data_IF_358486369338
#
_entry.id   IF_358486369338
#
_cell.length_a   1.000
_cell.length_b   1.000
_cell.length_c   1.000
_cell.angle_alpha   90.00
_cell.angle_beta   90.00
_cell.angle_gamma   90.00
#
_symmetry.space_group_name_H-M   'P 1'
#
loop_
_entity.id
_entity.type
_entity.pdbx_description
1 polymer ?
#
# COMPACT_ATOMS: atom_id res chain seq x y z
N UNK A 1 14.00 8.47 15.52
CA UNK A 1 13.25 7.60 16.08
C UNK A 1 12.69 7.03 14.90
N UNK A 2 12.27 5.95 14.93
CA UNK A 2 11.53 5.08 13.77
C UNK A 2 10.02 5.01 14.19
N UNK A 3 9.06 6.03 13.52
CA UNK A 3 7.94 5.95 13.54
C UNK A 3 6.97 4.91 13.46
N UNK A 4 7.34 3.90 13.18
CA UNK A 4 6.52 2.81 12.76
C UNK A 4 6.05 1.69 14.05
N UNK A 5 4.69 1.92 14.44
CA UNK A 5 4.34 0.74 15.72
C UNK A 5 3.49 -0.56 15.36
N UNK A 6 3.85 -1.18 15.97
CA UNK A 6 3.17 -2.74 15.79
C UNK A 6 1.79 -1.83 16.01
N UNK A 7 0.85 -2.99 15.16
CA UNK A 7 -0.60 -2.58 14.96
C UNK A 7 -1.56 -3.96 15.51
N UNK A 8 -2.16 -4.33 16.33
CA UNK A 8 -3.41 -4.97 16.25
C UNK A 8 -4.15 -4.93 15.19
N UNK A 9 -3.86 -5.70 14.08
CA UNK A 9 -5.18 -6.19 12.78
C UNK A 9 -6.27 -6.13 13.17
N UNK A 10 -7.29 -7.39 14.28
CA UNK A 10 -8.37 -6.87 14.39
C UNK A 10 -8.84 -5.89 15.25
N UNK A 11 -8.14 -5.08 16.12
CA UNK A 11 -8.64 -4.01 16.29
C UNK A 11 -8.59 -3.18 15.02
N UNK A 12 -7.57 -2.78 14.22
CA UNK A 12 -7.47 -2.01 13.10
C UNK A 12 -8.93 -2.11 12.27
N UNK A 13 -9.02 -3.13 11.87
CA UNK A 13 -10.40 -3.65 11.36
C UNK A 13 -12.02 -2.91 11.86
N UNK A 14 -12.05 -3.55 13.38
CA UNK A 14 -13.12 -2.89 14.34
C UNK A 14 -13.24 -1.30 13.96
N UNK A 15 -12.21 -0.66 14.09
CA UNK A 15 -11.91 0.77 13.63
C UNK A 15 -12.44 1.16 12.79
N UNK A 16 -11.42 0.57 11.58
CA UNK A 16 -12.32 0.93 10.26
C UNK A 16 -13.43 1.01 10.13
N UNK A 17 -14.12 -0.81 10.37
CA UNK A 17 -15.89 -0.44 10.28
C UNK A 17 -16.38 0.75 10.97
N UNK A 18 -16.16 1.06 12.31
CA UNK A 18 -16.25 2.29 12.91
C UNK A 18 -16.31 3.62 12.00
N UNK A 19 -15.28 3.70 11.22
CA UNK A 19 -15.02 4.55 10.85
C UNK A 19 -15.97 4.84 9.08
N UNK A 20 -15.88 3.90 8.52
CA UNK A 20 -16.57 3.60 7.23
C UNK A 20 -18.07 3.72 8.19
N UNK A 21 -18.88 3.35 8.82
CA UNK A 21 -20.13 3.59 9.26
C UNK A 21 -20.19 5.46 9.86
N UNK A 22 -19.21 5.91 10.28
CA UNK A 22 -19.13 7.61 10.86
C UNK A 22 -19.42 8.22 9.57
N UNK A 23 -18.71 7.65 8.59
CA UNK A 23 -18.64 8.53 6.98
C UNK A 23 -19.96 8.60 6.30
N UNK A 24 -20.03 7.29 6.44
CA UNK A 24 -21.31 7.00 5.31
C UNK A 24 -23.03 7.84 5.80
N UNK A 25 -22.70 8.11 7.14
CA UNK A 25 -23.57 9.12 8.00
C UNK A 25 -23.36 10.60 7.49
N UNK A 26 -22.26 10.94 7.01
CA UNK A 26 -22.09 12.29 6.40
C UNK A 26 -22.98 12.59 5.14
N UNK A 27 -23.98 13.61 5.67
CA UNK A 27 -24.64 13.89 4.74
C UNK A 27 -24.48 15.29 3.94
N UNK A 28 -23.50 16.03 3.16
CA UNK A 28 -23.50 17.20 2.74
C UNK A 28 -24.88 17.98 2.08
N UNK A 29 -25.10 19.14 1.95
CA UNK A 29 -26.01 19.95 1.73
C UNK A 29 -25.38 20.49 0.23
N UNK A 30 -24.65 20.43 -0.24
CA UNK A 30 -23.79 21.01 -1.15
C UNK A 30 -22.98 19.83 -1.73
N UNK A 31 -23.58 19.49 -2.85
CA UNK A 31 -23.18 18.61 -3.67
C UNK A 31 -22.43 19.16 -5.53
N UNK A 32 -20.56 18.94 -5.03
CA UNK A 32 -20.24 19.72 -5.63
C UNK A 32 -19.24 20.43 -5.09
N UNK A 33 -19.34 20.95 -4.09
CA UNK A 33 -17.91 21.97 -3.61
C UNK A 33 -16.93 21.35 -2.88
N UNK A 34 -15.72 21.72 -2.61
CA UNK A 34 -14.66 21.05 -2.16
C UNK A 34 -15.12 20.50 -1.04
N UNK A 35 -15.92 20.68 -0.01
CA UNK A 35 -15.75 19.82 1.13
C UNK A 35 -16.48 18.34 0.79
N UNK A 36 -17.24 18.31 -0.51
CA UNK A 36 -18.05 16.89 -1.35
C UNK A 36 -16.57 16.06 -1.85
N UNK A 37 -15.47 16.75 -2.72
CA UNK A 37 -14.21 16.31 -3.09
C UNK A 37 -13.28 16.14 -2.26
N UNK A 38 -13.42 16.92 -0.69
CA UNK A 38 -12.70 16.16 -0.04
C UNK A 38 -13.55 14.39 0.56
N UNK A 39 -14.72 14.76 1.01
CA UNK A 39 -15.22 13.47 1.51
C UNK A 39 -15.14 12.65 0.54
N UNK A 40 -15.45 12.66 -0.55
CA UNK A 40 -14.84 11.64 -1.72
C UNK A 40 -13.53 11.01 -1.82
N UNK A 41 -12.27 11.91 -1.26
CA UNK A 41 -10.98 11.70 -0.71
C UNK A 41 -10.89 10.42 0.02
N UNK A 42 -11.42 11.29 1.29
CA UNK A 42 -11.52 9.91 2.65
C UNK A 42 -12.36 8.87 2.18
N UNK A 43 -13.41 8.73 1.63
CA UNK A 43 -13.53 7.25 1.32
C UNK A 43 -12.90 6.63 0.72
N UNK A 44 -11.98 7.06 -0.60
CA UNK A 44 -11.21 6.62 -1.07
C UNK A 44 -9.97 5.91 -0.12
N UNK A 45 -9.46 7.27 0.70
CA UNK A 45 -8.15 6.74 1.54
C UNK A 45 -8.50 5.31 2.51
N UNK A 46 -9.69 5.47 2.97
CA UNK A 46 -10.54 4.32 3.61
C UNK A 46 -9.82 3.28 3.13
N UNK A 47 -10.66 3.17 2.13
CA UNK A 47 -10.98 2.04 1.00
C UNK A 47 -9.43 1.67 1.19
N UNK A 48 -8.18 1.93 0.83
CA UNK A 48 -6.96 1.93 0.27
C UNK A 48 -6.44 1.09 1.90
N UNK A 49 -6.94 2.10 2.93
CA UNK A 49 -6.21 1.50 4.30
C UNK A 49 -7.05 -0.09 4.52
N UNK A 50 -8.28 -0.11 4.51
CA UNK A 50 -9.31 -1.10 4.45
C UNK A 50 -8.21 -2.37 3.24
N UNK A 51 -7.92 -2.20 2.42
CA UNK A 51 -7.26 -3.39 1.57
C UNK A 51 -5.63 -3.31 1.25
N UNK A 52 -4.74 -1.98 2.75
CA UNK A 52 -3.60 -2.75 2.83
C UNK A 52 -3.94 -3.49 4.07
N UNK A 53 -5.07 -3.28 4.93
CA UNK A 53 -5.18 -4.28 6.38
C UNK A 53 -5.04 -5.76 5.71
N UNK A 54 -5.88 -5.74 4.39
CA UNK A 54 -6.53 -7.04 4.07
C UNK A 54 -5.56 -7.95 3.56
N UNK A 55 -4.30 -7.03 2.94
CA UNK A 55 -2.99 -7.68 2.36
C UNK A 55 -2.12 -8.04 3.58
N UNK A 56 -2.33 -7.85 4.74
CA UNK A 56 -1.35 -7.64 6.09
C UNK A 56 -1.63 -8.76 6.61
N UNK A 57 -3.25 -8.69 6.84
CA UNK A 57 -3.93 -9.98 7.63
C UNK A 57 -4.21 -11.30 6.75
N UNK A 58 -5.05 -11.45 5.75
CA UNK A 58 -5.55 -11.96 5.33
C UNK A 58 -4.46 -12.91 4.67
N UNK A 59 -3.90 -11.83 3.71
CA UNK A 59 -2.93 -12.38 2.88
C UNK A 59 -1.40 -12.37 3.68
N UNK A 60 -1.32 -12.71 4.77
CA UNK A 60 -0.16 -12.64 5.43
C UNK A 60 1.14 -13.92 4.59
N UNK A 61 0.53 -15.26 4.01
CA UNK A 61 1.04 -16.09 3.60
C UNK A 61 1.96 -15.20 2.75
N UNK A 62 1.74 -14.50 1.87
CA UNK A 62 2.14 -13.75 0.37
C UNK A 62 3.31 -12.88 1.34
N UNK A 63 3.02 -12.27 1.98
CA UNK A 63 4.16 -11.44 2.61
C UNK A 63 5.47 -12.33 3.13
N UNK A 64 4.99 -13.52 3.88
CA UNK A 64 6.51 -14.41 4.06
C UNK A 64 6.74 -14.91 2.81
N UNK A 65 6.09 -15.57 2.27
CA UNK A 65 6.89 -16.07 0.77
C UNK A 65 7.90 -14.97 0.06
N UNK A 66 6.93 -13.67 0.06
CA UNK A 66 8.00 -12.47 -0.44
C UNK A 66 9.41 -12.16 0.55
N UNK A 67 9.11 -12.48 1.96
CA UNK A 67 10.03 -12.23 2.24
C UNK A 67 11.71 -13.55 2.10
N UNK A 68 11.01 -14.78 2.05
CA UNK A 68 12.05 -15.52 1.54
C UNK A 68 12.74 -15.47 0.22
N UNK A 69 12.18 -14.53 -0.16
CA UNK A 69 12.61 -14.37 -2.06
C UNK A 69 13.85 -13.34 -1.69
N UNK A 70 15.28 -13.59 -1.97
CA UNK A 70 16.27 -13.04 -2.00
C UNK A 70 16.52 -11.81 -3.00
N UNK A 71 15.63 -12.21 -4.61
CA UNK A 71 15.46 -11.30 -5.01
C UNK A 71 14.69 -10.27 -5.03
N UNK A 72 13.78 -10.40 -4.20
CA UNK A 72 13.21 -8.98 -3.68
C UNK A 72 13.51 -8.30 -2.31
N UNK A 73 14.77 -8.96 -2.12
CA UNK A 73 15.20 -8.46 -0.35
C UNK A 73 15.72 -6.87 -0.70
N UNK A 74 16.00 -6.33 -2.18
CA UNK A 74 16.38 -4.92 -2.18
C UNK A 74 14.95 -4.08 -2.05
N UNK A 75 13.86 -4.56 -2.91
CA UNK A 75 13.11 -3.71 -2.46
C UNK A 75 11.91 -4.37 -1.32
N UNK A 76 11.86 -4.89 -1.07
CA UNK A 76 11.48 -4.76 0.37
C UNK A 76 11.91 -4.14 1.27
N UNK A 77 13.17 -3.94 1.62
CA UNK A 77 13.92 -3.15 2.32
C UNK A 77 13.79 -1.56 2.02
N UNK A 78 13.81 -1.29 0.57
CA UNK A 78 13.05 0.04 0.53
C UNK A 78 11.75 0.23 0.24
N UNK A 79 10.73 -0.21 0.45
CA UNK A 79 9.46 -0.66 0.64
C UNK A 79 8.87 -0.30 2.51
N UNK A 80 9.92 -0.91 3.57
CA UNK A 80 9.96 -0.47 4.82
C UNK A 80 10.48 0.74 4.96
N UNK A 81 11.74 1.10 4.34
CA UNK A 81 12.61 2.21 4.69
C UNK A 81 11.70 3.24 4.69
N UNK A 82 10.98 3.38 3.01
CA UNK A 82 9.98 4.36 2.45
C UNK A 82 8.55 4.45 3.47
N UNK A 83 8.16 3.40 3.63
CA UNK A 83 6.86 3.79 4.25
C UNK A 83 7.13 4.49 6.12
N UNK A 84 8.67 4.13 6.65
CA UNK A 84 8.33 4.97 7.51
C UNK A 84 8.53 5.93 7.64
N UNK A 85 9.80 6.85 5.81
CA UNK A 85 9.40 7.96 5.98
C UNK A 85 8.31 8.91 5.92
N UNK A 86 7.04 7.99 5.04
CA UNK A 86 6.09 8.37 4.51
C UNK A 86 5.07 8.74 6.03
N UNK A 87 5.76 7.48 7.10
CA UNK A 87 4.59 7.69 8.52
C UNK A 87 5.21 8.99 9.18
N UNK A 88 6.11 9.17 9.00
CA UNK A 88 7.33 10.60 9.46
C UNK A 88 6.72 11.77 8.81
N UNK A 89 6.62 11.32 7.84
CA UNK A 89 6.27 12.92 7.03
C UNK A 89 4.55 13.40 7.32
N UNK A 90 3.54 12.50 6.98
CA UNK A 90 2.60 12.46 7.69
C UNK A 90 1.83 12.87 9.15
N UNK A 91 2.89 12.40 10.27
CA UNK A 91 2.89 13.12 11.47
C UNK A 91 3.75 14.43 11.59
N UNK A 92 4.31 14.63 10.60
CA UNK A 92 4.38 15.97 10.56
C UNK A 92 4.07 17.01 9.77
N UNK A 93 2.83 16.84 9.27
CA UNK A 93 1.60 17.10 8.72
C UNK A 93 2.13 17.94 7.25
N UNK A 94 3.57 16.52 6.60
CA UNK A 94 3.72 16.91 5.25
C UNK A 94 2.97 16.30 4.14
N UNK A 95 1.73 15.84 4.14
CA UNK A 95 1.40 15.24 3.27
C UNK A 95 1.36 14.90 1.78
N UNK A 96 1.89 16.24 1.50
CA UNK A 96 2.25 16.17 -0.10
C UNK A 96 3.57 15.33 -0.53
N UNK A 97 4.70 15.53 0.40
CA UNK A 97 6.43 14.65 0.72
C UNK A 97 5.65 13.21 0.92
N UNK A 98 4.50 13.06 1.65
CA UNK A 98 4.19 11.44 1.80
C UNK A 98 3.97 10.77 0.82
N UNK A 99 3.10 12.01 -0.41
CA UNK A 99 2.13 11.12 -1.64
C UNK A 99 3.29 11.22 -2.67
N UNK A 100 4.16 12.14 -2.68
CA UNK A 100 5.28 12.23 -3.67
C UNK A 100 6.35 10.79 -3.83
N UNK A 101 6.81 10.49 -2.03
CA UNK A 101 7.53 9.21 -1.64
C UNK A 101 6.71 8.10 -2.31
N UNK A 102 5.30 8.04 -1.79
CA UNK A 102 4.57 6.86 -2.65
C UNK A 102 4.32 6.53 -3.63
N UNK A 103 4.38 7.67 -4.24
CA UNK A 103 4.09 7.67 -6.36
C UNK A 103 5.57 7.01 -6.03
N UNK A 104 6.87 7.64 -6.20
CA UNK A 104 8.19 6.94 -6.30
C UNK A 104 8.07 5.79 -6.06
N UNK A 105 7.93 5.07 -4.92
CA UNK A 105 8.18 3.93 -4.59
C UNK A 105 7.18 2.82 -5.35
N UNK A 106 6.09 3.50 -5.50
CA UNK A 106 5.23 2.24 -6.67
C UNK A 106 5.51 2.24 -7.79
N UNK A 107 6.12 3.26 -8.26
CA UNK A 107 7.09 3.88 -9.62
C UNK A 107 8.33 2.66 -9.82
N UNK A 108 8.78 2.96 -9.01
CA UNK A 108 10.40 2.09 -8.49
C UNK A 108 9.72 0.70 -8.62
N UNK A 109 8.64 -0.06 -7.59
CA UNK A 109 8.68 -1.56 -7.33
C UNK A 109 8.23 -2.05 -8.82
N UNK A 110 6.96 -1.66 -9.62
CA UNK A 110 6.85 -1.47 -10.69
C UNK A 110 7.34 -2.24 -11.86
N UNK A 111 8.34 -0.92 -12.20
CA UNK A 111 9.75 -1.63 -12.74
C UNK A 111 10.59 -2.42 -12.65
N UNK A 112 10.63 -3.07 -11.45
CA UNK A 112 11.61 -4.74 -11.20
C UNK A 112 10.62 -5.69 -11.38
N UNK A 113 9.16 -5.22 -11.09
CA UNK A 113 8.19 -6.65 -11.45
C UNK A 113 8.46 -7.31 -12.58
N UNK A 114 8.61 -6.97 -13.58
CA UNK A 114 8.80 -7.62 -15.18
C UNK A 114 9.79 -8.55 -15.12
N UNK A 115 10.92 -7.88 -14.55
CA UNK A 115 12.21 -8.66 -14.67
C UNK A 115 12.14 -9.59 -13.55
N UNK A 116 11.57 -9.51 -12.68
CA UNK A 116 11.32 -11.28 -11.03
C UNK A 116 10.49 -11.62 -11.95
N UNK A 117 9.30 -11.34 -12.54
CA UNK A 117 8.43 -12.50 -13.42
C UNK A 117 9.19 -13.36 -14.65
N UNK A 118 10.05 -12.77 -15.28
CA UNK A 118 10.69 -13.66 -15.73
C UNK A 118 12.02 -14.52 -15.55
N UNK A 119 12.77 -13.78 -14.55
CA UNK A 119 13.40 -14.66 -13.86
C UNK A 119 12.89 -15.73 -13.32
N UNK A 120 11.50 -16.25 -12.38
CA UNK A 120 10.90 -17.08 -12.14
C UNK A 120 10.71 -18.22 -13.04
N UNK A 121 10.17 -17.28 -14.11
CA UNK A 121 9.18 -18.61 -15.26
C UNK A 121 10.38 -18.88 -15.52
N UNK A 122 11.56 -18.87 -16.26
CA UNK A 122 13.14 -19.59 -16.19
C UNK A 122 13.35 -20.35 -15.74
N UNK A 123 13.36 -19.89 -14.59
CA UNK A 123 13.65 -21.14 -13.42
C UNK A 123 12.67 -22.09 -13.51
N UNK A 124 10.91 -21.97 -13.65
CA UNK A 124 10.39 -23.09 -13.73
C UNK A 124 10.78 -24.00 -15.63
N UNK A 125 10.90 -23.27 -16.31
CA UNK A 125 11.11 -23.91 -17.42
C UNK A 125 12.79 -24.88 -17.20
N UNK A 126 13.43 -24.18 -16.43
CA UNK A 126 14.50 -24.85 -16.56
C UNK A 126 14.61 -26.38 -15.49
N UNK A 127 13.31 -26.26 -14.60
CA UNK A 127 12.86 -27.31 -13.55
C UNK A 127 14.05 -26.96 -12.62
N UNK A 128 14.22 -25.88 -12.57
CA UNK A 128 15.10 -25.72 -10.62
C UNK A 128 13.68 -25.43 -9.68
N UNK A 129 12.63 -25.10 -10.16
CA UNK A 129 11.55 -25.04 -9.45
C UNK A 129 10.36 -25.74 -9.95
N UNK A 130 9.18 -26.15 -8.96
CA UNK A 130 8.00 -26.42 -9.56
C UNK A 130 7.32 -25.36 -9.71
N UNK A 131 6.32 -25.58 -10.66
CA UNK A 131 5.15 -24.79 -11.28
C UNK A 131 4.65 -24.39 -10.21
N UNK A 132 4.51 -25.00 -9.27
CA UNK A 132 3.67 -24.79 -8.08
C UNK A 132 3.99 -23.68 -6.89
N UNK A 133 5.67 -23.98 -7.12
CA UNK A 133 6.43 -22.88 -6.28
C UNK A 133 6.74 -21.97 -6.68
N UNK A 134 6.70 -21.84 -8.35
CA UNK A 134 7.04 -20.48 -9.31
C UNK A 134 5.10 -19.80 -9.09
N UNK A 135 4.21 -20.07 -9.21
CA UNK A 135 3.25 -19.75 -8.84
C UNK A 135 3.15 -19.08 -7.48
N UNK A 136 3.65 -19.52 -6.41
CA UNK A 136 3.51 -19.03 -5.13
C UNK A 136 4.53 -17.55 -5.16
N UNK A 137 5.63 -17.85 -5.56
CA UNK A 137 6.47 -16.18 -6.34
C UNK A 137 5.89 -15.49 -7.19
N UNK A 138 5.11 -15.73 -7.65
CA UNK A 138 4.40 -14.77 -8.67
C UNK A 138 3.34 -13.93 -7.69
N UNK A 139 2.73 -14.77 -7.01
CA UNK A 139 1.85 -14.05 -6.11
C UNK A 139 2.02 -13.08 -4.73
N UNK A 140 3.38 -13.80 -4.84
CA UNK A 140 4.19 -12.69 -3.25
C UNK A 140 4.67 -11.55 -4.07
N UNK A 141 4.83 -11.66 -5.31
CA UNK A 141 5.67 -10.74 -6.38
C UNK A 141 4.35 -9.49 -6.53
N UNK A 142 3.43 -9.71 -7.11
CA UNK A 142 1.98 -9.09 -7.19
C UNK A 142 1.30 -9.09 -5.82
N UNK A 143 1.86 -9.43 -4.83
CA UNK A 143 1.27 -8.62 -3.50
C UNK A 143 2.15 -7.56 -3.13
N UNK A 144 3.48 -7.85 -2.93
CA UNK A 144 4.66 -6.83 -2.62
C UNK A 144 4.42 -5.62 -3.88
N UNK A 145 4.07 -5.76 -4.82
CA UNK A 145 3.43 -4.71 -5.95
C UNK A 145 2.13 -3.82 -5.66
N UNK A 146 1.33 -4.46 -5.10
CA UNK A 146 -0.17 -3.93 -4.42
C UNK A 146 0.23 -3.45 -3.37
N UNK A 147 0.57 -3.89 -2.38
CA UNK A 147 1.27 -3.04 -1.22
C UNK A 147 1.79 -1.97 -1.47
N UNK A 148 2.59 -1.38 -2.75
CA UNK A 148 3.62 -0.01 -2.88
C UNK A 148 2.53 0.58 -3.42
N UNK A 149 1.68 0.24 -4.31
CA UNK A 149 0.67 1.11 -5.40
C UNK A 149 -0.91 1.53 -3.71
N UNK A 150 -1.53 0.46 -3.07
CA UNK A 150 -2.15 1.30 -2.25
C UNK A 150 -1.12 2.24 -0.91
N UNK A 151 -0.39 2.00 -0.97
CA UNK A 151 0.35 2.85 -0.15
C UNK A 151 0.61 4.65 -0.50
N UNK A 152 1.02 4.29 -2.28
CA UNK A 152 1.02 5.36 -3.08
C UNK A 152 -0.74 5.79 -2.91
N UNK A 153 -1.73 5.11 -3.20
CA UNK A 153 -2.60 6.03 -3.63
C UNK A 153 -3.27 6.30 -2.22
N UNK A 154 -3.40 5.57 -0.98
CA UNK A 154 -3.25 6.36 0.16
C UNK A 154 -3.26 7.72 0.57
N UNK A 155 -1.05 7.72 0.52
CA UNK A 155 -1.43 8.87 0.62
C UNK A 155 -1.55 10.39 -0.23
N UNK A 156 -1.95 10.03 -1.24
CA UNK A 156 -2.54 10.35 -2.70
C UNK A 156 -3.80 11.20 -1.85
N UNK A 157 -4.40 10.44 -1.44
CA UNK A 157 -6.05 11.06 -0.83
C UNK A 157 -5.69 11.67 0.05
N UNK A 158 -5.06 11.42 0.93
CA UNK A 158 -4.73 12.38 2.37
C UNK A 158 -4.07 13.25 2.10
N UNK A 159 -3.23 13.37 1.31
CA UNK A 159 -2.61 14.83 0.57
C UNK A 159 -4.13 15.99 0.09
N UNK A 160 -4.74 15.20 -0.83
CA UNK A 160 -6.00 15.88 -1.29
C UNK A 160 -7.08 16.35 -0.11
N UNK A 161 -6.87 15.17 1.13
CA UNK A 161 -7.94 15.51 1.90
C UNK A 161 -7.49 17.02 2.49
N UNK A 162 -6.39 17.28 3.13
CA UNK A 162 -5.36 17.93 3.64
C UNK A 162 -5.39 19.44 2.65
N UNK A 163 -6.11 19.61 1.76
CA UNK A 163 -5.63 20.72 0.82
C UNK A 163 -4.39 20.57 -0.38
N UNK A 164 -3.71 20.09 -0.01
CA UNK A 164 -2.09 19.72 -0.52
C UNK A 164 -2.08 19.45 -2.10
N UNK A 165 -2.64 19.65 -2.61
CA UNK A 165 -2.59 19.65 -4.50
C UNK A 165 -1.34 20.22 -5.09
N UNK A 166 -0.82 19.34 -5.94
CA UNK A 166 -0.09 19.79 -6.56
C UNK A 166 -0.54 20.61 -7.52
N UNK A 167 -0.47 22.17 -7.81
CA UNK A 167 -0.67 22.99 -9.06
C UNK A 167 0.07 22.22 -10.02
#
# INVERSE_FOLDING_TARGET
EANGRYSNLVELKNELLKTHAYIDGIVLRDAGGKSHEQLVSVFHAIDHVQRLHDRCFEDARRANIAAQLTELQTDRNELISTVILIINDMEQGRYLDAAERGMALAADVDSHVDGLRNQIMIRVAQNKISADDGTRQLEAIRWHNRVSDHVSRLTHYLAAVAGEEKR
#
